data_IF_556900680916
#
_entry.id   IF_556900680916
#
_cell.length_a   1.000
_cell.length_b   1.000
_cell.length_c   1.000
_cell.angle_alpha   90.00
_cell.angle_beta   90.00
_cell.angle_gamma   90.00
#
_symmetry.space_group_name_H-M   'P 1'
#
loop_
_entity.id
_entity.type
_entity.pdbx_description
1 polymer ?
#
# COMPACT_ATOMS: atom_id res chain seq x y z
N UNK A 1 -0.65 -36.05 11.71
CA UNK A 1 -1.70 -35.97 11.93
C UNK A 1 -2.53 -35.87 10.40
N UNK A 2 -3.18 -36.20 9.96
CA UNK A 2 -4.28 -36.38 8.55
C UNK A 2 -4.93 -34.99 8.51
N UNK A 3 -4.26 -34.74 7.49
CA UNK A 3 -4.51 -33.46 6.75
C UNK A 3 -5.59 -33.29 5.38
N UNK A 4 -6.34 -32.76 4.87
CA UNK A 4 -7.62 -32.71 3.60
C UNK A 4 -6.68 -31.40 2.71
N UNK A 5 -5.93 -31.58 1.95
CA UNK A 5 -5.50 -30.16 0.83
C UNK A 5 -6.41 -29.95 -0.08
N UNK A 6 -7.52 -29.24 0.32
CA UNK A 6 -8.33 -28.51 -1.09
C UNK A 6 -7.46 -27.67 -1.59
N UNK A 7 -7.19 -28.17 -3.19
CA UNK A 7 -6.58 -27.60 -4.07
C UNK A 7 -7.20 -27.03 -5.15
N UNK A 8 -7.32 -25.72 -5.34
CA UNK A 8 -8.22 -25.21 -6.35
C UNK A 8 -7.09 -25.56 -8.05
N UNK A 9 -7.89 -26.91 -8.60
CA UNK A 9 -7.38 -27.24 -9.84
C UNK A 9 -7.80 -26.17 -10.84
N UNK A 10 -7.82 -25.78 -11.94
CA UNK A 10 -7.61 -25.02 -13.29
C UNK A 10 -6.39 -25.13 -14.27
N UNK A 11 -7.44 -25.03 -15.69
CA UNK A 11 -6.47 -24.94 -17.06
C UNK A 11 -7.09 -23.93 -17.43
N UNK A 12 -6.16 -23.22 -18.43
CA UNK A 12 -6.46 -21.95 -18.75
C UNK A 12 -7.92 -21.33 -19.41
N UNK A 13 -8.39 -22.40 -19.72
CA UNK A 13 -9.61 -22.11 -20.58
C UNK A 13 -10.42 -22.84 -19.63
N UNK A 14 -10.75 -23.65 -18.81
CA UNK A 14 -11.45 -24.31 -17.54
C UNK A 14 -12.34 -23.49 -16.51
N UNK A 15 -13.07 -23.70 -15.92
CA UNK A 15 -13.78 -23.17 -14.60
C UNK A 15 -13.00 -23.96 -13.38
N UNK A 16 -12.96 -22.91 -12.19
CA UNK A 16 -12.06 -23.69 -11.23
C UNK A 16 -12.71 -25.37 -10.66
N UNK A 17 -11.91 -26.12 -10.21
CA UNK A 17 -12.68 -27.14 -9.63
C UNK A 17 -12.09 -27.51 -8.30
N UNK A 18 -12.25 -28.17 -7.39
CA UNK A 18 -11.88 -28.13 -5.76
C UNK A 18 -11.07 -29.82 -6.16
N UNK A 19 -9.81 -29.87 -5.93
CA UNK A 19 -9.12 -31.60 -6.04
C UNK A 19 -9.12 -30.98 -4.56
N UNK A 20 -9.36 -32.41 -3.73
CA UNK A 20 -8.85 -32.60 -2.33
C UNK A 20 -8.18 -34.08 -2.17
N UNK A 21 -7.00 -33.73 -1.92
CA UNK A 21 -5.99 -34.83 -1.57
C UNK A 21 -6.11 -34.84 -0.02
N UNK A 22 -5.23 -36.32 0.15
CA UNK A 22 -5.17 -36.31 1.80
C UNK A 22 -4.21 -36.82 1.86
N UNK A 23 -3.26 -36.12 3.11
CA UNK A 23 -1.85 -36.49 3.93
C UNK A 23 -1.72 -36.82 4.94
N UNK A 24 -0.77 -37.66 5.24
CA UNK A 24 -0.15 -37.56 6.66
C UNK A 24 1.30 -36.74 6.87
N UNK A 25 0.60 -35.74 7.27
CA UNK A 25 1.84 -34.62 7.46
C UNK A 25 2.26 -34.55 9.40
N UNK A 26 3.77 -33.26 9.17
CA UNK A 26 3.92 -33.40 10.83
C UNK A 26 3.36 -31.66 10.98
N UNK A 27 3.35 -30.71 12.19
CA UNK A 27 3.12 -29.64 12.19
C UNK A 27 4.30 -28.79 11.57
N UNK A 28 5.10 -29.15 10.94
CA UNK A 28 6.23 -28.53 10.89
C UNK A 28 6.65 -28.81 9.40
N UNK A 29 5.50 -29.26 8.63
CA UNK A 29 5.64 -29.48 7.12
C UNK A 29 5.35 -28.19 6.51
N UNK A 30 6.11 -27.70 5.66
CA UNK A 30 5.89 -26.25 4.94
C UNK A 30 4.63 -26.70 4.23
N UNK A 31 3.90 -25.57 3.91
CA UNK A 31 2.87 -26.00 2.84
C UNK A 31 3.41 -26.22 1.28
N UNK A 32 4.67 -26.27 1.26
CA UNK A 32 5.20 -26.52 -0.22
C UNK A 32 6.10 -27.85 0.07
N UNK A 33 6.00 -28.31 1.35
CA UNK A 33 6.07 -30.11 0.93
C UNK A 33 5.33 -30.87 1.03
N UNK A 34 4.27 -30.25 1.25
CA UNK A 34 2.81 -30.72 0.97
C UNK A 34 2.87 -30.78 -0.43
N UNK A 35 2.35 -29.91 -1.14
CA UNK A 35 2.33 -29.78 -2.43
C UNK A 35 2.95 -30.57 -3.64
N UNK A 36 4.63 -30.40 -3.10
CA UNK A 36 5.59 -31.46 -3.70
C UNK A 36 5.10 -32.84 -3.51
N UNK A 37 4.46 -33.82 -2.18
CA UNK A 37 3.91 -34.72 -2.06
C UNK A 37 3.10 -35.22 -2.55
N UNK A 38 1.99 -33.83 -2.73
CA UNK A 38 0.82 -34.59 -3.82
C UNK A 38 1.24 -34.47 -5.03
N UNK A 39 2.01 -33.54 -5.89
CA UNK A 39 2.67 -33.41 -6.95
C UNK A 39 3.45 -35.45 -7.32
N UNK A 40 4.17 -35.78 -6.42
CA UNK A 40 5.45 -36.78 -6.55
C UNK A 40 4.56 -37.91 -6.04
N UNK A 41 3.96 -38.23 -5.39
CA UNK A 41 3.49 -39.22 -4.76
C UNK A 41 1.26 -39.64 -5.41
N UNK A 42 0.72 -38.67 -5.70
CA UNK A 42 -0.65 -38.93 -5.68
C UNK A 42 -0.92 -38.31 -7.25
N UNK A 43 -0.51 -37.11 -7.81
CA UNK A 43 -1.09 -36.74 -9.08
C UNK A 43 0.22 -35.85 -9.75
N UNK A 44 0.87 -36.42 -10.67
CA UNK A 44 1.92 -35.83 -11.34
C UNK A 44 1.38 -34.47 -12.20
N UNK A 45 0.12 -34.53 -12.42
CA UNK A 45 -0.14 -33.22 -13.21
C UNK A 45 -0.41 -31.72 -12.55
N UNK A 46 -0.01 -32.34 -10.87
CA UNK A 46 -0.51 -30.51 -10.27
C UNK A 46 1.16 -29.20 -10.88
N UNK A 47 0.50 -28.36 -11.07
CA UNK A 47 1.09 -27.75 -11.62
C UNK A 47 1.16 -26.15 -10.50
N UNK A 48 2.99 -25.58 -9.97
CA UNK A 48 2.75 -24.72 -9.35
C UNK A 48 4.66 -24.25 -9.04
N UNK A 49 4.59 -23.15 -8.54
CA UNK A 49 6.24 -22.31 -9.11
C UNK A 49 6.66 -22.63 -7.80
N UNK A 50 8.15 -22.87 -7.80
CA UNK A 50 8.42 -22.89 -7.02
C UNK A 50 10.15 -22.61 -7.41
N UNK A 51 10.70 -22.77 -5.99
CA UNK A 51 12.53 -22.54 -6.14
C UNK A 51 13.35 -22.68 -5.03
N UNK A 52 13.63 -21.51 -4.53
CA UNK A 52 14.58 -21.55 -2.93
C UNK A 52 14.99 -22.54 -1.95
N UNK A 53 12.89 -22.74 -1.29
CA UNK A 53 13.12 -23.39 -0.25
C UNK A 53 13.50 -22.84 0.95
N UNK A 54 13.84 -21.02 1.01
CA UNK A 54 14.28 -20.29 1.62
C UNK A 54 13.68 -18.43 2.07
N UNK A 55 12.65 -18.54 1.48
CA UNK A 55 11.55 -17.66 1.60
C UNK A 55 12.39 -16.27 0.52
N UNK A 56 13.58 -16.45 0.05
CA UNK A 56 14.06 -15.60 -0.55
C UNK A 56 13.12 -15.21 -1.98
N UNK A 57 12.84 -16.16 -3.12
CA UNK A 57 12.74 -15.74 -4.27
C UNK A 57 11.58 -15.56 -5.00
N UNK A 58 10.43 -15.24 -3.56
CA UNK A 58 9.09 -15.13 -4.34
C UNK A 58 8.26 -15.74 -4.69
N UNK A 59 8.82 -17.15 -5.69
CA UNK A 59 8.39 -17.87 -6.54
C UNK A 59 6.86 -18.53 -6.48
N UNK A 60 7.11 -18.94 -5.70
CA UNK A 60 6.02 -19.76 -4.15
C UNK A 60 5.39 -19.22 -3.36
N UNK A 61 4.62 -17.54 -3.69
CA UNK A 61 3.27 -17.23 -3.94
C UNK A 61 1.82 -17.88 -4.32
N UNK A 62 1.06 -17.77 -3.13
CA UNK A 62 -0.24 -18.47 -3.94
C UNK A 62 -0.89 -18.64 -2.76
N UNK A 63 -2.13 -18.11 -2.92
CA UNK A 63 -3.65 -18.19 -1.65
C UNK A 63 -3.61 -19.16 -1.08
N UNK A 64 -3.58 -19.29 0.94
CA UNK A 64 -3.37 -20.03 1.46
C UNK A 64 -4.37 -19.88 2.49
N UNK A 65 -5.42 -20.84 2.29
CA UNK A 65 -6.21 -20.54 3.29
C UNK A 65 -7.04 -18.94 3.29
N UNK A 66 -7.41 -18.88 2.46
CA UNK A 66 -7.95 -16.79 1.78
C UNK A 66 -7.22 -15.75 1.93
N UNK A 67 -5.59 -16.62 2.32
CA UNK A 67 -4.85 -15.57 1.84
C UNK A 67 -3.54 -15.40 1.17
N UNK A 68 -2.97 -14.23 0.72
CA UNK A 68 -1.48 -14.75 -0.05
C UNK A 68 -0.41 -15.01 0.96
N UNK A 69 0.26 -15.93 0.59
CA UNK A 69 1.23 -16.20 1.47
C UNK A 69 2.57 -17.13 0.63
N UNK A 70 3.49 -17.50 1.32
CA UNK A 70 4.80 -17.97 0.84
C UNK A 70 4.87 -19.27 1.18
N UNK A 71 4.30 -20.61 0.04
CA UNK A 71 4.02 -21.67 0.75
C UNK A 71 5.15 -22.53 1.37
N UNK A 72 6.45 -21.68 1.28
CA UNK A 72 7.57 -22.50 1.82
C UNK A 72 8.47 -21.99 3.05
N UNK A 73 7.52 -20.65 3.30
CA UNK A 73 7.12 -20.04 4.64
C UNK A 73 6.47 -20.55 5.65
N UNK A 74 4.96 -20.88 5.13
CA UNK A 74 4.05 -21.17 5.88
C UNK A 74 4.16 -22.92 6.48
N UNK A 75 3.64 -23.35 7.80
CA UNK A 75 3.64 -24.57 7.99
C UNK A 75 2.48 -25.00 8.24
N UNK A 76 1.84 -26.14 8.31
CA UNK A 76 1.08 -26.69 8.61
C UNK A 76 0.27 -26.42 9.92
N UNK A 77 1.47 -26.59 11.12
CA UNK A 77 0.95 -26.26 12.25
C UNK A 77 0.26 -24.54 12.34
N UNK A 78 0.86 -23.94 12.20
CA UNK A 78 1.10 -22.40 11.89
C UNK A 78 -0.55 -21.85 11.07
N UNK A 79 -0.57 -22.68 10.13
CA UNK A 79 -2.07 -22.25 8.76
C UNK A 79 -2.99 -23.22 10.38
N UNK A 80 -2.99 -24.34 10.77
CA UNK A 80 -4.29 -24.52 11.39
C UNK A 80 -4.22 -23.64 12.70
N UNK A 81 -3.24 -23.37 13.28
CA UNK A 81 -3.48 -22.39 14.80
C UNK A 81 -4.41 -21.19 14.41
N UNK A 82 -3.96 -20.54 13.23
CA UNK A 82 -4.54 -19.54 12.35
C UNK A 82 -5.83 -19.47 12.30
N UNK A 83 -6.35 -20.82 11.75
CA UNK A 83 -7.83 -21.12 11.64
C UNK A 83 -8.30 -20.90 12.90
N UNK A 84 -7.88 -22.00 13.42
CA UNK A 84 -8.31 -22.09 14.97
C UNK A 84 -8.73 -20.52 15.58
N UNK A 85 -7.77 -19.49 16.03
CA UNK A 85 -7.57 -18.45 16.09
C UNK A 85 -9.48 -17.59 15.70
N UNK A 86 -8.92 -17.68 14.55
CA UNK A 86 -10.50 -16.96 13.70
C UNK A 86 -11.34 -17.63 13.74
N UNK A 87 -11.59 -18.52 13.97
CA UNK A 87 -12.73 -19.66 14.30
C UNK A 87 -13.70 -19.16 15.59
N UNK A 88 -12.73 -19.26 16.56
CA UNK A 88 -12.77 -18.94 17.82
C UNK A 88 -13.53 -17.34 17.80
N UNK A 89 -12.83 -16.72 16.76
CA UNK A 89 -13.77 -15.36 17.10
C UNK A 89 -15.14 -14.92 15.90
N UNK A 90 -15.29 -15.75 15.66
CA UNK A 90 -16.48 -16.09 14.48
C UNK A 90 -17.92 -16.75 15.51
N UNK A 91 -19.19 -15.81 15.40
CA UNK A 91 -20.59 -16.18 16.53
C UNK A 91 -20.69 -17.53 15.72
N UNK A 92 -20.35 -18.22 14.47
CA UNK A 92 -21.00 -19.08 13.77
C UNK A 92 -20.14 -20.10 13.82
N UNK A 93 -19.77 -21.33 14.63
CA UNK A 93 -19.70 -22.42 14.84
C UNK A 93 -20.91 -23.42 15.86
N UNK A 94 -21.39 -23.92 15.01
CA UNK A 94 -22.15 -25.51 15.20
C UNK A 94 -21.66 -26.56 14.41
N UNK A 95 -20.96 -27.26 14.76
CA UNK A 95 -20.31 -28.45 13.75
C UNK A 95 -18.86 -29.28 13.67
N UNK A 96 -18.89 -30.70 14.18
CA UNK A 96 -18.41 -31.75 14.36
C UNK A 96 -16.87 -31.53 14.09
N UNK A 97 -16.34 -32.32 15.12
CA UNK A 97 -14.88 -32.97 14.78
C UNK A 97 -14.26 -33.21 13.02
N UNK A 98 -14.07 -32.30 12.66
CA UNK A 98 -13.99 -32.18 10.84
C UNK A 98 -12.28 -32.74 11.12
N UNK A 99 -11.99 -33.35 10.10
CA UNK A 99 -10.49 -33.46 9.58
C UNK A 99 -10.11 -32.33 8.95
N UNK A 100 -8.52 -31.37 9.88
CA UNK A 100 -8.24 -30.30 9.39
C UNK A 100 -7.79 -30.00 8.14
N UNK A 101 -8.61 -28.65 7.20
CA UNK A 101 -8.44 -28.53 6.20
C UNK A 101 -7.89 -27.61 6.02
N UNK A 102 -6.89 -27.39 4.90
CA UNK A 102 -5.88 -26.28 4.42
C UNK A 102 -6.49 -26.07 2.57
N UNK A 103 -6.96 -25.02 2.26
CA UNK A 103 -7.44 -24.35 1.48
C UNK A 103 -6.27 -24.07 0.41
N UNK A 104 -5.57 -24.52 -0.77
CA UNK A 104 -5.25 -23.62 -1.67
C UNK A 104 -5.33 -23.10 -3.59
N UNK A 105 -4.99 -21.75 -3.42
CA UNK A 105 -5.81 -21.41 -4.43
C UNK A 105 -4.67 -19.98 -5.33
N UNK A 106 -4.99 -20.37 -6.69
CA UNK A 106 -3.67 -19.37 -7.62
C UNK A 106 -4.30 -18.11 -7.02
N UNK A 107 -2.86 -17.04 -7.07
CA UNK A 107 -2.75 -15.80 -6.72
C UNK A 107 -3.95 -15.09 -7.34
N UNK A 108 -4.68 -14.11 -6.72
CA UNK A 108 -5.61 -12.90 -7.02
C UNK A 108 -5.15 -12.07 -8.48
N UNK A 109 -6.07 -11.22 -8.92
CA UNK A 109 -5.59 -10.00 -9.98
C UNK A 109 -4.64 -10.49 -10.93
N UNK A 110 -4.71 -11.91 -11.27
CA UNK A 110 -3.73 -12.46 -12.41
C UNK A 110 -4.35 -13.68 -12.90
N UNK A 111 -4.52 -13.74 -14.30
CA UNK A 111 -4.94 -14.97 -14.83
C UNK A 111 -4.29 -15.94 -14.64
N UNK A 112 -5.30 -17.04 -14.12
CA UNK A 112 -4.42 -18.18 -14.07
C UNK A 112 -4.06 -19.32 -15.03
N UNK A 113 -2.89 -19.54 -15.41
CA UNK A 113 -2.16 -20.18 -17.11
C UNK A 113 -2.68 -21.91 -16.56
N UNK A 114 -2.42 -22.17 -15.20
CA UNK A 114 -2.89 -23.89 -14.84
C UNK A 114 -2.30 -23.69 -13.48
N UNK A 115 -3.43 -24.38 -12.69
CA UNK A 115 -3.41 -24.57 -11.10
C UNK A 115 -3.07 -23.42 -10.58
N UNK A 116 -1.87 -23.16 -9.81
CA UNK A 116 -1.70 -22.34 -8.96
C UNK A 116 -0.62 -21.54 -9.93
N UNK A 117 -0.50 -21.43 -11.01
CA UNK A 117 0.45 -20.77 -11.91
C UNK A 117 -0.42 -19.73 -12.55
N UNK A 118 -0.33 -18.66 -12.17
CA UNK A 118 -0.96 -17.58 -12.74
C UNK A 118 0.41 -16.64 -14.13
N UNK A 119 -0.08 -15.63 -14.56
CA UNK A 119 0.41 -14.94 -15.67
C UNK A 119 0.80 -13.57 -14.88
N UNK A 120 1.54 -13.53 -14.42
CA UNK A 120 2.35 -12.01 -14.18
C UNK A 120 2.66 -11.19 -14.75
N UNK A 121 2.68 -11.39 -16.09
CA UNK A 121 2.67 -10.23 -17.12
C UNK A 121 2.37 -8.87 -16.78
N UNK A 122 1.40 -8.23 -16.35
CA UNK A 122 0.59 -7.10 -15.81
C UNK A 122 1.27 -6.72 -14.35
N UNK A 123 1.53 -7.43 -13.66
CA UNK A 123 2.54 -7.59 -12.59
C UNK A 123 3.80 -6.70 -13.11
N UNK A 124 4.67 -7.43 -13.96
CA UNK A 124 5.91 -6.43 -14.53
C UNK A 124 6.20 -5.94 -15.06
N UNK A 125 4.60 -5.70 -15.98
CA UNK A 125 4.30 -4.36 -17.12
C UNK A 125 4.00 -3.00 -16.06
N UNK A 126 3.66 -3.62 -14.88
CA UNK A 126 3.33 -1.70 -13.87
C UNK A 126 4.94 -2.02 -13.31
N UNK A 127 5.09 -3.33 -12.86
CA UNK A 127 6.80 -2.27 -12.31
C UNK A 127 7.88 -1.77 -12.84
N UNK A 128 7.56 -2.13 -14.39
CA UNK A 128 8.58 -1.35 -15.61
C UNK A 128 8.05 0.04 -15.17
N UNK A 129 6.57 0.52 -15.65
CA UNK A 129 5.92 2.11 -15.66
C UNK A 129 6.18 2.86 -14.54
N UNK A 130 6.96 2.33 -13.81
CA UNK A 130 7.44 3.08 -12.20
C UNK A 130 9.43 3.54 -12.64
N UNK A 131 9.52 2.93 -13.41
CA UNK A 131 11.16 3.10 -13.76
C UNK A 131 11.83 2.27 -12.74
N UNK A 132 11.95 1.41 -11.59
CA UNK A 132 12.56 1.17 -10.69
C UNK A 132 13.79 0.74 -10.32
N UNK A 133 14.78 1.48 -11.08
CA UNK A 133 15.98 1.89 -11.00
C UNK A 133 16.85 3.32 -10.66
N UNK A 134 17.72 3.25 -10.29
CA UNK A 134 18.32 4.36 -9.98
C UNK A 134 18.84 5.51 -11.39
N UNK A 135 18.35 6.84 -11.24
CA UNK A 135 18.79 7.46 -12.37
C UNK A 135 19.61 8.58 -12.16
N UNK A 136 21.05 8.91 -12.54
CA UNK A 136 21.75 10.04 -12.07
C UNK A 136 21.63 10.48 -13.32
N UNK A 137 21.68 11.83 -12.87
CA UNK A 137 21.87 13.70 -14.02
C UNK A 137 22.92 13.36 -14.62
N UNK A 138 23.74 13.04 -13.76
CA UNK A 138 25.50 12.57 -14.52
C UNK A 138 25.63 10.76 -15.34
N UNK A 139 25.77 11.27 -16.63
CA UNK A 139 26.24 10.11 -17.25
C UNK A 139 27.63 10.26 -17.10
N UNK A 140 28.17 10.87 -16.21
CA UNK A 140 29.25 10.48 -15.11
C UNK A 140 29.37 9.35 -14.33
N UNK A 141 29.62 8.52 -14.77
CA UNK A 141 29.61 7.41 -13.54
C UNK A 141 31.21 7.35 -12.78
N UNK A 142 31.14 7.68 -11.22
CA UNK A 142 32.31 7.72 -10.48
C UNK A 142 32.95 6.88 -11.02
N UNK A 143 34.61 6.80 -10.80
CA UNK A 143 35.69 5.77 -10.83
C UNK A 143 35.34 4.54 -9.85
N UNK A 144 34.74 5.82 -8.62
CA UNK A 144 34.70 4.88 -7.32
C UNK A 144 33.14 4.84 -7.32
N UNK A 145 32.78 3.78 -5.80
CA UNK A 145 31.41 4.23 -5.38
C UNK A 145 30.28 5.45 -5.07
N UNK A 146 29.41 5.33 -5.38
CA UNK A 146 28.91 6.54 -5.10
C UNK A 146 28.78 6.85 -3.33
N UNK A 147 28.60 7.64 -3.00
CA UNK A 147 28.59 8.40 -1.51
C UNK A 147 27.12 7.63 -1.08
N UNK A 148 26.70 7.41 -0.11
CA UNK A 148 25.75 7.44 0.57
C UNK A 148 26.10 7.26 2.11
N UNK A 149 25.36 7.95 3.22
CA UNK A 149 25.71 7.88 4.20
C UNK A 149 24.78 6.57 5.00
N UNK A 150 24.93 6.18 6.54
CA UNK A 150 24.38 5.43 7.14
C UNK A 150 22.90 5.07 7.13
N UNK A 151 22.71 6.73 7.62
CA UNK A 151 21.34 7.00 7.70
C UNK A 151 20.83 6.99 6.27
N UNK A 152 21.17 7.59 5.26
CA UNK A 152 20.42 7.47 3.91
C UNK A 152 20.17 6.07 3.26
N UNK A 153 21.01 5.10 3.83
CA UNK A 153 20.82 4.00 3.31
C UNK A 153 20.09 3.46 4.11
N UNK A 154 19.69 3.71 4.88
CA UNK A 154 18.93 3.52 6.33
C UNK A 154 17.49 3.50 5.86
N UNK A 155 17.19 4.82 5.08
CA UNK A 155 15.63 4.87 4.51
C UNK A 155 15.21 4.09 3.60
N UNK A 156 16.08 2.75 3.24
CA UNK A 156 15.78 2.04 1.85
C UNK A 156 15.84 0.66 2.76
N UNK A 157 16.26 0.27 3.74
CA UNK A 157 16.29 -1.13 4.91
C UNK A 157 14.82 -1.28 4.34
N UNK A 158 13.55 -1.39 4.86
CA UNK A 158 12.27 -1.69 4.76
C UNK A 158 11.55 -2.02 3.24
N UNK A 159 12.07 -1.27 2.59
CA UNK A 159 11.49 -1.44 0.82
C UNK A 159 12.71 -2.37 0.13
N UNK A 160 14.54 -2.20 0.62
CA UNK A 160 14.82 -2.99 -0.35
C UNK A 160 14.50 -4.51 0.22
N UNK A 161 14.14 -5.18 0.88
CA UNK A 161 13.64 -6.04 1.46
C UNK A 161 12.54 -6.94 0.28
N UNK A 162 12.30 -6.03 -0.35
CA UNK A 162 10.89 -6.44 -1.53
C UNK A 162 11.33 -7.62 -2.30
N UNK A 163 10.73 -8.80 -2.27
CA UNK A 163 11.23 -9.99 -2.52
C UNK A 163 10.71 -10.35 -4.07
N UNK A 164 9.49 -8.96 -4.81
CA UNK A 164 8.60 -9.25 -5.50
C UNK A 164 7.67 -10.44 -5.84
N UNK A 165 7.17 -10.78 -4.37
CA UNK A 165 6.47 -11.95 -4.76
C UNK A 165 5.35 -12.30 -5.36
N UNK A 166 4.57 -10.88 -5.45
CA UNK A 166 2.87 -10.64 -6.03
C UNK A 166 2.35 -10.57 -5.15
N UNK A 167 2.56 -10.99 -3.57
CA UNK A 167 1.86 -11.31 -2.91
C UNK A 167 0.59 -10.06 -2.67
N UNK A 168 1.00 -9.19 -2.54
CA UNK A 168 0.80 -7.63 -2.16
C UNK A 168 -0.30 -7.08 -2.76
N UNK A 169 -0.07 -7.78 -4.61
CA UNK A 169 -0.63 -7.46 -5.75
C UNK A 169 -1.76 -8.21 -6.06
N UNK A 170 -1.69 -9.56 -5.36
CA UNK A 170 -2.94 -10.25 -5.80
C UNK A 170 -3.95 -9.79 -4.25
N UNK A 171 -3.79 -10.16 -3.20
CA UNK A 171 -4.92 -8.75 -2.55
C UNK A 171 -5.22 -7.28 -2.37
N UNK A 172 -4.98 -6.83 -3.42
CA UNK A 172 -5.25 -5.52 -3.63
C UNK A 172 -6.59 -4.82 -4.33
N UNK A 173 -7.29 -5.01 -3.58
CA UNK A 173 -8.97 -4.71 -4.13
C UNK A 173 -8.89 -3.26 -4.97
N UNK A 174 -8.09 -2.57 -4.71
CA UNK A 174 -7.83 -1.08 -5.30
C UNK A 174 -7.45 -2.03 -7.26
N UNK A 175 -6.62 -3.20 -7.18
CA UNK A 175 -6.07 -3.12 -8.38
C UNK A 175 -7.45 -4.58 -9.11
N UNK A 176 -7.85 -4.89 -8.26
CA UNK A 176 -9.01 -5.73 -8.17
C UNK A 176 -10.26 -4.97 -9.06
N UNK A 177 -10.58 -3.90 -8.88
CA UNK A 177 -11.21 -3.19 -9.46
C UNK A 177 -10.85 -2.05 -9.97
N UNK A 178 -9.77 -1.68 -10.41
CA UNK A 178 -9.06 -1.14 -11.21
C UNK A 178 -7.91 -1.44 -11.99
N UNK A 179 -8.32 -1.95 -13.07
CA UNK A 179 -6.94 -3.05 -13.73
C UNK A 179 -5.85 -1.79 -14.41
N UNK A 180 -6.01 -0.67 -14.54
CA UNK A 180 -4.94 0.96 -14.72
C UNK A 180 -4.09 1.22 -13.54
N UNK A 181 -4.94 1.03 -12.54
CA UNK A 181 -4.09 0.60 -11.24
C UNK A 181 -2.60 0.20 -10.61
N UNK A 182 -1.34 0.61 -10.76
CA UNK A 182 -0.26 0.31 -11.19
C UNK A 182 0.42 -0.54 -10.14
N UNK A 183 -0.55 -0.67 -8.85
CA UNK A 183 -0.35 -2.00 -7.44
C UNK A 183 0.57 -1.56 -6.52
N UNK A 184 0.36 -1.60 -5.29
CA UNK A 184 1.57 -1.99 -4.31
C UNK A 184 2.56 -2.23 -4.24
N UNK A 185 3.39 -3.36 -5.03
CA UNK A 185 4.58 -4.04 -5.70
C UNK A 185 5.33 -2.48 -6.00
N UNK A 186 4.63 -1.87 -7.26
CA UNK A 186 5.65 -0.93 -8.08
C UNK A 186 5.39 0.45 -7.41
N UNK A 187 4.26 0.67 -6.73
CA UNK A 187 4.65 2.16 -5.55
C UNK A 187 5.93 1.61 -4.74
N UNK A 188 5.35 0.65 -4.13
CA UNK A 188 6.49 0.40 -2.91
C UNK A 188 8.24 0.68 -3.84
N UNK A 189 8.47 0.01 -4.99
CA UNK A 189 9.54 0.29 -5.47
C UNK A 189 9.95 1.59 -6.17
N UNK A 190 8.75 2.15 -6.28
CA UNK A 190 8.35 3.59 -6.31
C UNK A 190 9.05 4.83 -5.57
N UNK A 191 9.05 4.45 -4.27
CA UNK A 191 9.79 5.21 -3.25
C UNK A 191 10.88 4.82 -3.03
N UNK A 192 11.41 3.43 -3.12
CA UNK A 192 12.96 3.17 -2.86
C UNK A 192 13.37 4.02 -4.03
N UNK A 193 13.44 4.58 -5.03
CA UNK A 193 13.82 5.56 -6.09
C UNK A 193 14.01 6.72 -5.30
N UNK A 194 12.49 7.37 -5.11
CA UNK A 194 12.53 8.74 -4.50
C UNK A 194 13.06 9.23 -2.97
N UNK A 195 13.11 7.63 -2.42
CA UNK A 195 14.06 7.67 -1.09
C UNK A 195 15.53 7.56 -0.99
N UNK A 196 16.17 7.29 -2.30
CA UNK A 196 17.51 7.20 -2.76
C UNK A 196 17.87 8.36 -2.94
N UNK A 197 19.29 8.61 -1.67
CA UNK A 197 20.05 9.87 -1.98
C UNK A 197 20.95 10.36 -3.82
N UNK A 198 21.00 9.08 -4.26
CA UNK A 198 21.35 8.71 -5.37
C UNK A 198 21.01 9.18 -6.83
N UNK A 199 19.32 8.99 -6.45
CA UNK A 199 18.44 9.42 -7.97
C UNK A 199 18.36 10.52 -7.62
N UNK A 200 18.38 11.15 -9.06
CA UNK A 200 18.04 12.62 -9.21
C UNK A 200 17.42 13.09 -10.28
N UNK A 201 15.89 12.07 -10.04
CA UNK A 201 14.97 12.14 -11.27
C UNK A 201 13.16 12.14 -10.24
N UNK A 202 13.70 12.78 -8.89
CA UNK A 202 12.40 12.67 -7.78
C UNK A 202 11.38 13.21 -8.13
N UNK A 203 11.54 14.77 -9.03
CA UNK A 203 10.50 15.51 -9.55
C UNK A 203 9.92 14.71 -10.72
N UNK A 204 10.49 14.67 -11.19
CA UNK A 204 9.74 14.07 -12.86
C UNK A 204 9.28 12.57 -12.47
N UNK A 205 9.61 12.17 -11.38
CA UNK A 205 9.32 10.53 -11.02
C UNK A 205 7.86 10.80 -9.99
N UNK A 206 8.13 11.58 -9.42
CA UNK A 206 6.14 12.40 -8.58
C UNK A 206 5.14 12.50 -9.34
N UNK A 207 6.13 13.61 -10.33
CA UNK A 207 4.83 14.19 -11.77
C UNK A 207 4.02 12.79 -12.62
N UNK A 208 4.94 12.01 -12.29
CA UNK A 208 4.46 10.60 -12.98
C UNK A 208 3.72 9.91 -12.27
N UNK A 209 4.21 9.35 -10.68
CA UNK A 209 3.33 8.83 -9.86
C UNK A 209 2.21 9.63 -9.64
N UNK A 210 1.80 11.14 -10.05
CA UNK A 210 0.48 11.78 -9.65
C UNK A 210 -0.60 11.52 -10.59
N UNK A 211 -0.07 10.45 -11.68
CA UNK A 211 -1.28 10.14 -12.37
C UNK A 211 -2.59 9.51 -12.17
N UNK A 212 -3.49 10.30 -10.97
CA UNK A 212 -4.47 10.45 -10.70
C UNK A 212 -4.72 8.88 -10.19
N UNK A 213 -6.35 7.89 -10.58
CA UNK A 213 -6.40 6.48 -10.14
C UNK A 213 -5.67 5.42 -11.05
N UNK A 214 -4.49 5.70 -11.87
CA UNK A 214 -3.56 4.96 -12.23
C UNK A 214 -2.29 4.93 -11.39
N UNK A 215 -2.00 6.21 -10.91
CA UNK A 215 -1.00 6.19 -9.94
C UNK A 215 -1.00 6.42 -8.10
N UNK A 216 -0.50 6.86 -7.84
CA UNK A 216 -0.70 6.71 -5.81
C UNK A 216 -2.15 7.05 -5.49
N UNK A 217 -3.53 7.50 -6.07
CA UNK A 217 -4.53 7.62 -6.04
C UNK A 217 -5.07 6.70 -6.15
N UNK A 218 -4.99 5.69 -6.80
CA UNK A 218 -5.40 4.13 -7.01
C UNK A 218 -5.66 3.71 -5.48
N UNK A 219 -4.80 3.48 -4.86
CA UNK A 219 -4.51 3.65 -3.55
C UNK A 219 -6.03 3.86 -2.55
N UNK A 220 -6.62 2.95 -1.97
CA UNK A 220 -7.95 3.31 -1.15
C UNK A 220 -7.57 2.86 0.15
N UNK A 221 -6.52 2.70 0.53
CA UNK A 221 -6.18 2.08 1.75
C UNK A 221 -6.90 1.27 2.54
N UNK A 222 -6.95 0.11 1.96
CA UNK A 222 -7.59 -0.84 2.52
C UNK A 222 -6.55 -1.68 3.32
N UNK A 223 -5.27 -1.99 3.68
CA UNK A 223 -3.89 -2.37 3.98
C UNK A 223 -3.93 -3.87 4.23
N UNK A 224 -4.42 -4.54 3.38
CA UNK A 224 -4.17 -5.98 3.04
C UNK A 224 -3.01 -6.05 2.33
N UNK A 225 -2.56 -4.95 1.65
CA UNK A 225 -0.90 -5.34 1.17
C UNK A 225 0.19 -5.30 1.74
N UNK A 226 -0.17 -4.64 3.38
CA UNK A 226 0.86 -4.31 4.28
C UNK A 226 1.12 -6.21 4.97
N UNK A 227 -0.33 -6.84 5.47
CA UNK A 227 -0.94 -7.90 6.51
C UNK A 227 -0.10 -9.21 5.54
N UNK A 228 -0.53 -8.93 4.31
CA UNK A 228 0.19 -10.10 3.21
C UNK A 228 1.51 -10.05 2.79
N UNK A 229 2.14 -9.20 3.41
CA UNK A 229 4.11 -9.00 3.05
C UNK A 229 4.51 -10.19 3.73
N UNK A 230 5.32 -11.12 3.24
CA UNK A 230 6.19 -11.73 4.05
C UNK A 230 7.54 -11.39 4.26
N UNK A 231 7.97 -10.13 4.12
CA UNK A 231 9.15 -9.67 4.22
C UNK A 231 8.48 -8.27 5.02
N UNK A 232 7.64 -7.95 5.47
CA UNK A 232 7.08 -6.66 6.26
C UNK A 232 7.36 -5.01 5.79
N UNK A 233 7.56 -5.38 4.14
CA UNK A 233 8.07 -3.92 3.39
C UNK A 233 6.86 -2.79 3.64
N UNK A 234 5.94 -3.15 4.07
CA UNK A 234 4.94 -2.45 4.24
C UNK A 234 4.61 -1.37 2.96
N UNK A 235 3.90 -2.10 2.01
CA UNK A 235 3.87 -0.81 0.02
C UNK A 235 2.60 0.13 0.86
N UNK A 236 1.59 -0.36 1.69
CA UNK A 236 0.80 0.89 1.90
C UNK A 236 1.46 2.33 2.47
N UNK A 237 2.49 2.24 3.33
CA UNK A 237 3.23 2.68 3.92
C UNK A 237 3.65 4.06 3.07
N UNK A 238 4.41 3.01 2.38
CA UNK A 238 5.59 3.55 0.69
C UNK A 238 5.18 4.32 0.13
N UNK A 239 3.59 4.18 -0.26
CA UNK A 239 2.26 4.99 -1.28
C UNK A 239 2.12 5.82 -0.60
N UNK A 240 2.34 6.00 1.06
CA UNK A 240 1.51 6.64 1.49
C UNK A 240 2.71 8.39 1.78
N UNK A 241 3.94 8.03 1.28
CA UNK A 241 5.05 8.87 1.91
C UNK A 241 5.24 9.16 0.54
N UNK A 242 5.23 8.50 -0.65
CA UNK A 242 4.75 9.30 -1.79
C UNK A 242 3.84 10.37 -2.12
N UNK A 243 2.92 10.44 -1.42
CA UNK A 243 1.54 11.02 -1.43
C UNK A 243 1.93 12.11 -0.67
N UNK A 244 2.73 12.07 0.53
CA UNK A 244 3.10 13.58 1.38
C UNK A 244 4.24 13.92 0.07
N UNK A 245 5.34 13.25 0.09
CA UNK A 245 6.20 14.42 -1.30
C UNK A 245 5.49 14.75 -2.12
N UNK A 246 4.91 14.18 -2.76
CA UNK A 246 3.77 15.29 -4.01
C UNK A 246 2.68 16.45 -3.16
N UNK A 247 1.96 15.81 -2.06
CA UNK A 247 1.82 17.26 -1.34
C UNK A 247 2.39 18.06 -0.61
N UNK A 248 3.46 18.20 -0.24
CA UNK A 248 4.61 18.97 0.09
C UNK A 248 5.14 20.02 -0.99
N UNK A 249 5.10 19.57 -2.04
CA UNK A 249 5.50 19.86 -3.19
C UNK A 249 4.46 21.30 -4.30
N UNK A 250 3.13 20.74 -3.82
CA UNK A 250 2.41 21.55 -3.99
C UNK A 250 2.32 22.99 -3.57
N UNK A 251 2.20 24.19 -4.45
CA UNK A 251 1.85 25.07 -4.17
C UNK A 251 1.51 25.69 -2.70
N UNK A 252 1.82 26.25 -2.05
CA UNK A 252 1.31 27.14 -0.89
C UNK A 252 0.64 28.53 -1.60
N UNK A 253 -0.61 29.04 -1.06
CA UNK A 253 -1.49 29.71 -1.70
C UNK A 253 -0.29 31.38 -1.56
N UNK A 254 0.52 31.24 -1.49
CA UNK A 254 1.41 32.75 -1.52
C UNK A 254 2.39 32.71 -2.61
N UNK A 255 2.73 31.50 -3.42
CA UNK A 255 3.29 31.63 -4.65
C UNK A 255 2.93 31.52 -6.00
N UNK A 256 1.47 31.74 -6.27
CA UNK A 256 0.92 32.21 -7.38
C UNK A 256 -0.13 31.64 -8.36
N UNK A 257 -1.02 32.07 -8.75
CA UNK A 257 -2.38 31.82 -10.14
C UNK A 257 -2.72 30.86 -10.01
N UNK A 258 -2.64 29.37 -9.78
CA UNK A 258 -3.43 28.10 -10.12
C UNK A 258 -4.16 27.93 -9.09
N UNK A 259 -5.24 27.61 -9.12
CA UNK A 259 -6.12 26.83 -7.63
C UNK A 259 -5.75 25.62 -7.00
N UNK A 260 -5.18 25.67 -5.89
CA UNK A 260 -5.39 24.47 -5.12
C UNK A 260 -6.22 23.31 -5.40
N UNK A 261 -5.71 22.71 -5.36
CA UNK A 261 -7.06 21.47 -5.64
C UNK A 261 -7.53 21.02 -4.34
N UNK A 262 -9.00 20.15 -4.79
CA UNK A 262 -9.89 20.18 -3.63
C UNK A 262 -9.14 19.66 -2.51
N UNK A 263 -8.78 18.44 -2.85
CA UNK A 263 -7.98 17.27 -1.69
C UNK A 263 -6.94 17.81 -0.61
N UNK A 264 -6.27 19.05 -1.20
CA UNK A 264 -5.18 19.87 -0.43
C UNK A 264 -6.19 21.08 0.09
N UNK A 265 -6.75 21.72 -0.33
CA UNK A 265 -7.75 22.12 0.51
C UNK A 265 -8.43 21.76 1.07
N UNK A 266 -9.42 20.66 0.91
CA UNK A 266 -9.65 19.98 2.40
C UNK A 266 -9.00 20.03 3.76
N UNK A 267 -7.48 19.28 3.42
CA UNK A 267 -6.29 19.30 4.31
C UNK A 267 -6.03 20.21 5.19
N UNK A 268 -6.00 21.62 4.72
CA UNK A 268 -5.62 22.82 4.36
C UNK A 268 -6.46 23.17 5.61
N UNK A 269 -7.61 23.31 5.13
CA UNK A 269 -8.86 23.86 5.87
C UNK A 269 -9.24 22.97 7.03
N UNK A 270 -8.80 22.14 7.17
CA UNK A 270 -8.90 21.14 8.29
C UNK A 270 -8.28 21.09 9.26
N UNK A 271 -7.22 21.26 9.23
CA UNK A 271 -6.11 21.88 10.04
C UNK A 271 -6.04 22.93 10.90
N UNK A 272 -6.20 23.88 9.82
CA UNK A 272 -6.81 25.43 10.13
C UNK A 272 -7.70 25.42 11.07
N UNK A 273 -9.09 25.10 10.51
CA UNK A 273 -10.22 24.81 11.69
C UNK A 273 -10.27 24.44 12.97
N UNK A 274 -9.03 22.98 12.81
CA UNK A 274 -9.04 22.36 14.60
C UNK A 274 -7.95 23.41 15.29
N UNK A 275 -7.27 23.77 14.17
CA UNK A 275 -6.05 25.17 15.20
C UNK A 275 -6.88 26.21 15.92
N UNK A 276 -8.08 26.41 15.17
CA UNK A 276 -9.06 27.79 15.79
C UNK A 276 -10.02 27.15 16.47
N UNK A 277 -10.79 26.00 17.05
CA UNK A 277 -11.47 25.58 17.38
C UNK A 277 -11.10 24.20 18.31
N UNK A 278 -10.16 23.56 18.08
CA UNK A 278 -9.75 21.77 18.87
C UNK A 278 -10.85 20.94 17.82
N UNK A 279 -11.59 21.45 16.96
CA UNK A 279 -12.05 21.01 16.47
C UNK A 279 -12.58 21.38 15.09
N UNK A 280 -13.33 20.20 14.34
CA UNK A 280 -13.90 20.88 12.71
C UNK A 280 -14.93 22.31 13.17
N UNK A 281 -14.77 23.07 12.41
CA UNK A 281 -16.52 23.91 12.31
C UNK A 281 -16.99 23.64 10.79
N UNK A 282 -18.15 22.64 10.74
CA UNK A 282 -18.58 22.19 9.79
C UNK A 282 -19.38 23.21 8.51
N UNK A 283 -20.13 24.11 9.44
CA UNK A 283 -20.27 25.16 8.45
C UNK A 283 -19.49 25.99 7.90
N UNK A 284 -18.30 26.23 8.44
CA UNK A 284 -17.04 26.70 7.75
C UNK A 284 -16.28 25.79 6.78
N UNK A 285 -16.01 24.57 6.80
CA UNK A 285 -15.59 23.37 6.31
C UNK A 285 -16.02 23.34 4.59
N UNK A 286 -17.19 22.72 4.77
CA UNK A 286 -17.79 23.02 3.25
C UNK A 286 -17.25 24.22 2.14
N UNK A 287 -17.53 25.51 2.81
CA UNK A 287 -17.49 26.88 2.17
C UNK A 287 -15.75 26.99 1.75
N UNK A 288 -15.31 26.65 2.54
CA UNK A 288 -13.81 27.57 2.33
C UNK A 288 -13.50 26.14 2.00
N UNK A 289 -13.57 24.74 1.55
CA UNK A 289 -13.34 23.86 0.92
C UNK A 289 -13.78 23.68 -0.50
N UNK A 290 -14.65 23.90 -0.78
CA UNK A 290 -15.89 24.39 -2.21
C UNK A 290 -15.26 25.61 -2.94
N UNK A 291 -15.69 26.46 -1.42
CA UNK A 291 -15.71 28.29 -2.30
C UNK A 291 -13.98 28.68 -2.99
N UNK A 292 -13.12 27.63 -2.94
CA UNK A 292 -11.69 28.59 -2.95
C UNK A 292 -11.60 29.62 -2.90
N UNK A 293 -11.67 30.36 -1.40
CA UNK A 293 -11.48 32.37 -1.47
C UNK A 293 -12.47 32.29 -2.32
N UNK A 294 -13.78 32.33 -2.09
CA UNK A 294 -14.75 32.69 -3.35
C UNK A 294 -14.81 32.86 -4.64
N UNK A 295 -13.15 32.11 -5.42
CA UNK A 295 -13.22 32.19 -6.40
C UNK A 295 -13.81 31.29 -6.95
N UNK A 296 -14.64 29.84 -6.88
CA UNK A 296 -15.22 29.30 -7.01
C UNK A 296 -16.74 28.99 -6.85
N UNK A 297 -17.40 30.32 -7.67
CA UNK A 297 -18.68 30.39 -6.82
C UNK A 297 -19.75 29.29 -7.88
N UNK A 298 -19.24 28.58 -8.71
CA UNK A 298 -20.09 27.28 -9.84
C UNK A 298 -19.96 25.80 -8.70
N UNK A 299 -18.54 25.95 -7.63
CA UNK A 299 -18.41 25.26 -6.62
C UNK A 299 -19.42 25.62 -5.26
N UNK A 300 -19.21 26.80 -5.09
CA UNK A 300 -20.32 27.38 -3.89
C UNK A 300 -21.63 27.03 -4.37
N UNK A 301 -22.50 27.17 -5.37
CA UNK A 301 -23.55 27.28 -5.72
C UNK A 301 -24.13 25.95 -5.86
N UNK A 302 -23.55 24.58 -5.63
CA UNK A 302 -23.57 23.21 -5.54
C UNK A 302 -23.24 22.75 -4.31
N UNK A 303 -23.26 23.83 -3.32
CA UNK A 303 -23.98 23.60 -1.77
C UNK A 303 -25.41 23.95 -1.64
N UNK A 304 -26.00 24.90 -2.30
CA UNK A 304 -26.87 25.26 -2.10
C UNK A 304 -28.10 24.71 -1.38
N UNK A 305 -28.60 23.44 -2.60
CA UNK A 305 -29.35 22.44 -2.42
C UNK A 305 -29.04 21.57 -1.09
N UNK A 306 -27.65 21.37 -0.77
CA UNK A 306 -27.89 20.71 0.55
C UNK A 306 -27.95 21.52 1.45
N UNK A 307 -27.71 23.11 1.60
CA UNK A 307 -27.95 23.54 3.10
C UNK A 307 -28.85 24.05 3.00
N UNK A 308 -30.02 23.81 1.92
CA UNK A 308 -31.10 24.00 1.82
C UNK A 308 -31.97 22.93 2.84
N UNK A 309 -31.40 21.69 2.38
CA UNK A 309 -32.31 20.73 3.23
C UNK A 309 -32.01 20.65 4.79
N UNK A 310 -30.55 21.07 5.07
CA UNK A 310 -30.32 21.07 6.14
C UNK A 310 -31.21 22.23 7.18
N UNK A 311 -31.07 23.37 6.40
CA UNK A 311 -31.95 23.86 7.43
C UNK A 311 -33.76 24.00 7.19
N UNK A 312 -33.84 23.32 5.86
CA UNK A 312 -35.25 22.58 6.22
C UNK A 312 -35.53 21.22 6.99
N UNK A 313 -34.50 20.92 7.81
CA UNK A 313 -34.90 19.54 8.26
C UNK A 313 -33.92 20.69 10.05
N UNK A 314 -33.91 21.25 9.99
CA UNK A 314 -33.58 21.89 11.41
C UNK A 314 -32.11 21.16 11.77
N UNK A 315 -31.33 20.85 10.66
CA UNK A 315 -29.97 20.05 10.96
C UNK A 315 -28.91 21.04 10.32
N UNK A 316 -29.02 22.60 10.46
CA UNK A 316 -28.17 23.15 9.89
C UNK A 316 -27.36 23.89 11.40
N UNK A 317 -26.10 23.53 11.71
CA UNK A 317 -25.34 24.16 12.70
C UNK A 317 -25.41 26.15 12.74
N UNK A 318 -26.35 26.61 14.00
CA UNK A 318 -25.76 27.77 13.69
C UNK A 318 -25.18 28.30 14.54
N UNK A 319 -24.46 27.47 15.68
CA UNK A 319 -23.54 28.08 16.29
C UNK A 319 -21.71 27.24 16.30
N UNK A 320 -21.30 27.40 16.50
CA UNK A 320 -19.84 26.86 17.15
C UNK A 320 -19.40 27.07 18.16
N UNK A 321 -19.04 26.05 18.99
CA UNK A 321 -18.32 26.38 20.37
C UNK A 321 -16.93 25.85 20.51
N UNK A 322 -16.23 26.48 20.33
CA UNK A 322 -14.74 25.72 20.39
C UNK A 322 -15.20 24.80 21.57
N UNK A 323 -13.56 23.59 21.23
CA UNK A 323 -12.93 22.51 22.51
C UNK A 323 -12.42 23.28 23.13
N UNK A 324 -12.75 22.92 24.78
CA UNK A 324 -12.45 22.98 26.00
C UNK A 324 -10.55 23.17 25.97
N UNK A 325 -10.29 22.19 24.94
CA UNK A 325 -8.71 21.94 25.05
C UNK A 325 -7.79 22.77 23.62
N UNK A 326 -8.73 23.80 23.47
CA UNK A 326 -8.29 24.38 22.10
C UNK A 326 -6.76 24.59 22.22
N UNK A 327 -6.60 25.53 23.37
CA UNK A 327 -5.00 25.80 23.15
C UNK A 327 -3.83 24.98 23.40
N UNK A 328 -4.32 23.82 23.65
CA UNK A 328 -3.39 22.79 23.78
C UNK A 328 -3.48 22.04 22.13
N UNK A 329 -4.59 21.80 21.65
CA UNK A 329 -4.68 21.31 20.56
C UNK A 329 -3.49 22.03 19.45
N UNK A 330 -3.76 23.81 19.87
CA UNK A 330 -2.82 24.80 18.88
C UNK A 330 -1.89 24.73 19.17
N UNK A 331 -1.32 24.69 20.48
CA UNK A 331 0.41 24.62 20.78
C UNK A 331 0.71 23.21 20.08
N UNK A 332 0.06 21.93 20.03
CA UNK A 332 0.49 20.62 19.40
C UNK A 332 0.95 20.97 18.14
N UNK A 333 0.32 21.36 17.75
CA UNK A 333 -0.26 21.62 15.74
C UNK A 333 0.84 22.70 15.29
N UNK A 334 1.41 23.73 16.23
CA UNK A 334 2.40 24.67 16.25
C UNK A 334 3.74 24.08 16.54
N UNK A 335 3.72 22.87 17.44
CA UNK A 335 5.24 22.51 17.71
C UNK A 335 5.46 21.05 16.57
N UNK A 336 4.41 20.78 16.50
CA UNK A 336 4.90 19.96 15.16
C UNK A 336 4.88 20.29 13.87
N UNK A 337 4.86 21.82 13.57
CA UNK A 337 4.71 22.62 12.65
C UNK A 337 6.45 22.92 12.31
N UNK A 338 6.67 23.30 13.79
CA UNK A 338 8.12 23.81 14.18
C UNK A 338 9.02 22.72 13.80
N UNK A 339 9.03 21.60 14.56
CA UNK A 339 9.61 20.58 14.52
C UNK A 339 10.17 20.22 12.59
N UNK A 340 9.14 19.89 12.22
CA UNK A 340 9.05 19.96 10.59
C UNK A 340 9.59 21.00 9.88
N UNK A 341 9.49 22.43 10.15
CA UNK A 341 10.57 22.67 9.54
C UNK A 341 11.66 23.07 10.05
N UNK A 342 11.75 22.48 11.34
CA UNK A 342 13.01 22.19 11.62
C UNK A 342 14.19 21.40 11.18
N UNK A 343 13.63 20.30 10.47
CA UNK A 343 14.22 18.73 9.85
C UNK A 343 14.17 19.26 8.65
N UNK A 344 13.34 19.99 8.10
CA UNK A 344 13.71 20.32 6.62
C UNK A 344 14.93 21.37 6.38
N UNK A 345 14.69 22.48 7.59
CA UNK A 345 15.96 23.27 7.41
C UNK A 345 16.82 22.60 8.04
N UNK A 346 17.31 21.34 8.55
CA UNK A 346 18.47 20.60 8.88
C UNK A 346 18.86 19.66 7.61
N UNK A 347 18.00 19.66 7.05
CA UNK A 347 18.15 18.64 5.62
C UNK A 347 18.57 19.55 5.00
N UNK A 348 18.15 20.85 4.42
CA UNK A 348 18.51 21.96 3.56
C UNK A 348 20.25 22.37 4.18
N UNK A 349 20.41 22.47 5.31
CA UNK A 349 21.40 22.75 5.95
C UNK A 349 22.57 22.10 5.62
N UNK A 350 22.36 20.89 5.59
CA UNK A 350 23.31 19.50 5.50
C UNK A 350 23.68 19.86 3.63
N UNK A 351 22.85 19.42 2.89
CA UNK A 351 22.92 19.69 1.38
C UNK A 351 23.74 20.92 0.85
N UNK A 352 23.27 21.95 1.78
CA UNK A 352 24.23 23.24 1.41
C UNK A 352 25.32 23.46 1.68
N UNK A 353 26.06 22.86 3.08
CA UNK A 353 27.00 22.82 3.52
C UNK A 353 28.05 21.78 3.08
N UNK A 354 27.79 20.47 2.83
CA UNK A 354 28.38 19.60 2.04
C UNK A 354 28.61 19.91 0.31
N UNK A 355 27.63 20.94 -0.62
CA UNK A 355 27.92 21.30 -1.91
C UNK A 355 28.84 22.80 -1.01
N UNK A 356 29.48 23.16 -0.56
CA UNK A 356 30.19 24.39 -0.32
C UNK A 356 31.63 23.59 -0.26
N UNK A 357 32.01 22.82 0.37
CA UNK A 357 33.12 21.52 0.59
C UNK A 357 33.36 20.67 -0.85
N UNK A 358 32.63 20.83 -1.62
CA UNK A 358 33.18 20.56 -2.98
C UNK A 358 33.58 21.25 -4.18
N UNK A 359 33.39 22.81 -3.52
CA UNK A 359 33.70 24.00 -4.89
C UNK A 359 35.35 23.99 -4.29
#
# INVERSE_FOLDING_TARGET
>A
MHVLFQVIRQDADAAPRIQTYQLDVEPGNTILDCLNRIKWEQDGTLAFRKNCRNTICGSCAMRINGRSALACKENVGSELARLQEIAAHSPMQNGTADVPTITVAPMGNMPVVKDLVVDMKSFWDTLQAVDPFVSTAARQVPEREFLQSPAERERLNQVGNCILCGACYSECNGREVNSEFVGPHALAKAYRTIADSRDSQTEQRLERYNEGTKGVWGCTRCYYCNTVCPMGVAPMEQISKIKQEILDRLPTESSQAQPVSRPIRHRRVLIELVKQGGWIDERRFGVKVVGNSFRDLKGLFSLAPLGFRMLARGKFPMSFEPSEGTAEVRSLIEAVQSLEQQSQQSQFHQSTVEASDKS
#
